data_IF_119999769687
#
_entry.id   IF_119999769687
#
_cell.length_a   1.000
_cell.length_b   1.000
_cell.length_c   1.000
_cell.angle_alpha   90.00
_cell.angle_beta   90.00
_cell.angle_gamma   90.00
#
_symmetry.space_group_name_H-M   'P 1'
#
loop_
_entity.id
_entity.type
_entity.pdbx_description
1 polymer ?
#
# COMPACT_ATOMS: atom_id res chain seq x y z
N UNK A 1 -10.99 -16.53 -4.64
CA UNK A 1 -11.75 -15.60 -3.92
C UNK A 1 -10.36 -14.48 -3.33
N UNK A 2 -9.50 -15.57 -2.46
CA UNK A 2 -8.47 -15.13 -1.88
C UNK A 2 -7.06 -14.24 -3.09
N UNK A 3 -7.09 -15.03 -4.15
CA UNK A 3 -5.79 -15.07 -4.56
C UNK A 3 -6.17 -12.99 -5.68
N UNK A 4 -7.86 -12.92 -5.76
CA UNK A 4 -8.41 -11.64 -6.47
C UNK A 4 -7.80 -10.62 -5.39
N UNK A 5 -8.12 -10.63 -4.21
CA UNK A 5 -8.40 -9.90 -3.45
C UNK A 5 -7.02 -9.44 -2.95
N UNK A 6 -5.96 -10.31 -3.04
CA UNK A 6 -4.32 -10.54 -2.90
C UNK A 6 -3.82 -9.21 -4.22
N UNK A 7 -3.94 -9.72 -5.79
CA UNK A 7 -3.90 -8.63 -6.59
C UNK A 7 -4.88 -7.20 -6.48
N UNK A 8 -5.40 -7.36 -5.48
CA UNK A 8 -6.13 -5.86 -5.74
C UNK A 8 -5.64 -4.94 -4.45
N UNK A 9 -4.78 -5.64 -3.63
CA UNK A 9 -3.72 -5.20 -2.35
C UNK A 9 -2.27 -4.71 -3.21
N UNK A 10 -2.36 -5.01 -4.14
CA UNK A 10 -0.96 -4.29 -4.89
C UNK A 10 -1.54 -2.91 -5.77
N UNK A 11 -2.59 -2.71 -5.73
CA UNK A 11 -2.93 -1.45 -5.77
C UNK A 11 -2.52 -0.27 -4.84
N UNK A 12 -3.03 -0.95 -3.87
CA UNK A 12 -3.08 -0.64 -2.56
C UNK A 12 -1.72 0.23 -2.06
N UNK A 13 -0.72 -0.93 -2.49
CA UNK A 13 0.60 -0.14 -2.13
C UNK A 13 1.06 0.09 -3.41
N UNK A 14 0.70 0.20 -4.42
CA UNK A 14 1.04 1.14 -5.42
C UNK A 14 1.09 2.65 -5.48
N UNK A 15 -0.12 3.17 -4.73
CA UNK A 15 -0.78 4.27 -4.27
C UNK A 15 0.34 4.89 -2.93
N UNK A 16 0.71 4.03 -2.46
CA UNK A 16 1.45 3.84 -1.04
C UNK A 16 3.09 4.37 -1.73
N UNK A 17 3.44 3.96 -2.85
CA UNK A 17 4.67 4.16 -3.42
C UNK A 17 4.59 5.48 -4.46
N UNK A 18 3.38 5.56 -4.64
CA UNK A 18 2.78 6.86 -5.64
C UNK A 18 3.28 8.49 -4.49
N UNK A 19 2.50 8.09 -3.29
CA UNK A 19 2.59 8.98 -2.14
C UNK A 19 3.88 8.70 -1.62
N UNK A 20 4.61 8.86 -1.62
CA UNK A 20 6.44 8.44 -1.28
C UNK A 20 7.21 9.29 -2.15
N UNK A 21 6.49 8.99 -3.66
CA UNK A 21 7.40 9.65 -4.56
C UNK A 21 6.81 10.85 -4.85
N UNK A 22 5.78 11.18 -4.72
CA UNK A 22 5.44 12.54 -4.31
C UNK A 22 5.35 13.80 -3.52
N UNK A 23 6.28 12.92 -2.42
CA UNK A 23 6.60 13.43 -1.38
C UNK A 23 8.30 13.65 -1.45
N UNK A 24 8.68 13.16 -2.45
CA UNK A 24 10.28 13.07 -2.58
C UNK A 24 10.82 12.27 -2.02
N UNK A 25 10.85 11.45 -1.46
CA UNK A 25 11.09 10.61 -0.87
C UNK A 25 12.26 9.37 -2.03
N UNK A 26 13.22 8.74 -1.53
CA UNK A 26 13.96 7.91 -2.78
C UNK A 26 13.80 6.54 -2.29
N UNK A 27 14.64 5.83 -3.34
CA UNK A 27 14.60 4.81 -3.75
C UNK A 27 14.23 3.35 -2.50
N UNK A 28 15.55 3.97 -1.24
CA UNK A 28 15.41 3.28 0.07
C UNK A 28 13.41 2.86 0.16
N UNK A 29 13.27 4.35 0.89
CA UNK A 29 11.93 4.64 1.45
C UNK A 29 10.95 3.45 0.41
N UNK A 30 10.79 3.45 -0.93
CA UNK A 30 10.21 2.81 -2.16
C UNK A 30 10.32 1.52 -1.99
N UNK A 31 11.80 1.01 -2.05
CA UNK A 31 11.88 -0.45 -1.66
C UNK A 31 11.19 -0.69 -0.24
N UNK A 32 11.50 0.01 0.78
CA UNK A 32 10.81 -0.21 2.45
C UNK A 32 9.45 -0.60 2.06
N UNK A 33 8.69 0.34 1.53
CA UNK A 33 7.08 0.07 1.28
C UNK A 33 6.80 -1.39 0.62
N UNK A 34 8.11 -1.64 -0.55
CA UNK A 34 7.48 -3.05 -1.63
C UNK A 34 7.47 -4.23 -0.80
N UNK A 35 8.55 -4.07 -0.01
CA UNK A 35 8.88 -5.20 1.22
C UNK A 35 7.44 -5.28 2.31
N UNK A 36 7.16 -4.27 2.65
CA UNK A 36 6.38 -4.24 3.73
C UNK A 36 4.75 -4.81 2.94
N UNK A 37 4.24 -4.15 2.36
CA UNK A 37 3.66 -4.13 1.18
C UNK A 37 3.69 -5.77 1.11
N UNK A 38 4.22 -6.19 0.41
CA UNK A 38 4.54 -8.04 -0.17
C UNK A 38 4.13 -8.72 1.57
N UNK A 39 4.71 -8.47 2.78
CA UNK A 39 4.60 -9.26 4.07
C UNK A 39 2.68 -8.82 4.35
N UNK A 40 2.46 -7.54 3.76
CA UNK A 40 0.78 -7.49 4.61
C UNK A 40 -0.29 -8.30 3.68
N UNK A 41 0.55 -8.53 2.09
CA UNK A 41 -0.05 -9.30 0.96
C UNK A 41 -0.21 -10.73 1.77
N UNK A 42 1.03 -11.33 2.02
CA UNK A 42 1.32 -12.44 2.45
C UNK A 42 0.41 -12.95 3.66
N UNK A 43 0.23 -11.61 4.62
CA UNK A 43 -0.60 -12.28 5.97
C UNK A 43 -1.72 -12.26 5.38
N UNK A 44 -2.34 -11.60 4.94
CA UNK A 44 -3.47 -11.68 4.29
C UNK A 44 -3.97 -12.55 3.57
N UNK A 45 -3.03 -13.10 2.44
CA UNK A 45 -3.26 -14.31 1.75
C UNK A 45 -3.13 -15.68 2.80
N UNK A 46 -2.85 -15.65 3.50
CA UNK A 46 -2.22 -16.74 4.69
C UNK A 46 -3.64 -16.62 5.53
N UNK A 47 -4.25 -15.47 6.06
CA UNK A 47 -5.27 -15.71 6.93
C UNK A 47 -6.39 -16.13 5.79
N UNK A 48 -6.67 -16.00 4.86
CA UNK A 48 -7.48 -16.12 3.62
C UNK A 48 -7.43 -17.56 3.23
N UNK A 49 -6.57 -18.62 3.89
CA UNK A 49 -6.17 -19.60 3.48
C UNK A 49 -5.36 -20.88 2.56
N UNK A 50 -4.65 -19.20 2.06
CA UNK A 50 -3.63 -19.55 1.05
C UNK A 50 -2.31 -19.82 1.51
N UNK A 51 -1.42 -20.52 0.74
CA UNK A 51 -0.18 -20.77 1.08
C UNK A 51 0.93 -19.77 1.37
N UNK A 52 1.93 -18.94 1.73
CA UNK A 52 2.70 -18.30 2.28
C UNK A 52 3.35 -18.17 0.57
N UNK A 53 4.13 -19.00 0.12
CA UNK A 53 4.85 -19.54 -1.20
C UNK A 53 4.61 -18.84 -1.98
N UNK A 54 3.15 -18.80 -2.11
CA UNK A 54 2.13 -18.37 -2.87
C UNK A 54 2.65 -16.91 -3.69
N UNK A 55 2.73 -16.17 -2.47
CA UNK A 55 2.58 -14.80 -2.49
C UNK A 55 3.88 -14.07 -2.34
N UNK A 56 4.84 -14.73 -2.05
CA UNK A 56 6.42 -14.33 -1.83
C UNK A 56 7.27 -14.79 -2.75
N UNK A 57 6.41 -15.85 -3.89
CA UNK A 57 7.31 -16.22 -4.73
C UNK A 57 7.89 -14.88 -5.84
N UNK A 58 9.01 -15.90 -6.36
CA UNK A 58 9.64 -14.93 -7.66
C UNK A 58 8.28 -14.00 -8.27
N UNK A 59 7.83 -14.50 -8.91
CA UNK A 59 6.32 -13.60 -9.93
C UNK A 59 5.63 -13.25 -9.44
N UNK A 60 5.54 -13.37 -7.86
CA UNK A 60 4.63 -12.40 -7.08
C UNK A 60 5.24 -11.25 -6.85
N UNK A 61 6.43 -11.33 -6.34
CA UNK A 61 7.48 -10.03 -5.92
C UNK A 61 7.80 -9.12 -7.43
N UNK A 62 8.27 -9.73 -8.29
CA UNK A 62 8.11 -9.02 -9.56
C UNK A 62 7.10 -8.24 -10.02
N UNK A 63 5.86 -8.81 -9.81
CA UNK A 63 4.41 -8.13 -10.34
C UNK A 63 4.25 -7.16 -9.71
N UNK A 64 4.45 -7.56 -7.79
CA UNK A 64 4.20 -6.20 -7.10
C UNK A 64 5.22 -5.10 -7.31
N UNK A 65 6.62 -5.20 -7.83
CA UNK A 65 7.44 -4.41 -8.30
C UNK A 65 7.02 -3.39 -9.83
N UNK A 66 6.82 -4.61 -10.39
CA UNK A 66 6.30 -3.87 -11.68
C UNK A 66 5.15 -2.38 -11.32
N UNK A 67 4.23 -3.57 -10.58
CA UNK A 67 3.00 -2.88 -10.61
C UNK A 67 2.87 -1.16 -9.28
N UNK A 68 3.87 -1.38 -9.18
CA UNK A 68 4.57 -0.19 -7.72
C UNK A 68 5.43 0.76 -8.32
N UNK A 69 6.32 0.56 -9.73
CA UNK A 69 7.20 1.70 -10.53
C UNK A 69 6.38 2.04 -11.50
N UNK A 70 5.62 1.43 -12.01
CA UNK A 70 5.34 1.61 -13.65
C UNK A 70 4.39 2.99 -13.10
N UNK A 71 5.14 3.53 -14.71
CA UNK A 71 4.60 5.19 -14.86
C UNK A 71 3.31 5.31 -15.09
N UNK A 72 2.61 4.04 -15.78
CA UNK A 72 1.34 4.22 -16.11
C UNK A 72 0.28 3.65 -15.46
N UNK A 73 0.97 3.55 -14.28
CA UNK A 73 0.07 2.64 -13.28
C UNK A 73 -1.40 3.80 -12.67
N UNK A 74 -2.69 3.52 -12.58
CA UNK A 74 -3.39 4.86 -12.31
C UNK A 74 -2.98 4.74 -10.54
N UNK A 75 -3.11 3.73 -10.32
CA UNK A 75 -2.69 3.75 -8.47
C UNK A 75 -1.57 4.83 -7.72
N UNK A 76 -0.22 4.55 -8.74
CA UNK A 76 1.03 5.58 -8.64
C UNK A 76 0.77 6.92 -8.61
N UNK A 77 0.34 7.43 -10.17
CA UNK A 77 -0.11 8.39 -10.62
C UNK A 77 -0.96 9.31 -9.57
N UNK A 78 -2.01 8.73 -9.10
CA UNK A 78 -2.80 9.33 -8.19
C UNK A 78 -1.66 9.38 -6.73
N UNK A 79 -1.17 8.66 -6.31
CA UNK A 79 -0.39 9.12 -4.87
C UNK A 79 0.30 9.92 -5.33
N UNK A 80 1.07 10.00 -6.54
CA UNK A 80 2.19 11.38 -6.83
C UNK A 80 1.56 12.58 -6.75
N UNK A 81 0.23 12.45 -6.96
CA UNK A 81 -0.28 13.78 -7.13
C UNK A 81 -0.96 14.17 -5.50
N UNK A 82 -1.50 13.40 -4.92
CA UNK A 82 -1.28 13.29 -3.25
C UNK A 82 -0.22 13.69 -2.94
N UNK A 83 0.40 12.82 -2.68
CA UNK A 83 1.82 12.87 -2.24
C UNK A 83 2.62 14.68 -2.33
N UNK A 84 2.70 15.32 -3.23
CA UNK A 84 2.43 16.38 -3.82
C UNK A 84 1.29 17.27 -3.22
N UNK A 85 0.53 16.96 -1.87
CA UNK A 85 -0.40 17.98 -1.64
C UNK A 85 -1.83 17.92 -2.15
N UNK A 86 -2.06 17.14 -3.37
CA UNK A 86 -3.54 16.86 -3.78
C UNK A 86 -4.66 16.51 -3.49
N UNK A 87 -5.88 17.04 -3.01
CA UNK A 87 -6.67 15.69 -2.11
C UNK A 87 -7.02 14.85 -2.80
N UNK A 88 -7.29 13.52 -2.21
CA UNK A 88 -7.88 12.30 -2.96
C UNK A 88 -8.94 12.98 -4.08
N UNK A 89 -9.72 13.28 -3.59
CA UNK A 89 -10.75 13.62 -4.84
C UNK A 89 -10.87 14.07 -5.78
N UNK A 90 -9.41 15.39 -6.15
CA UNK A 90 -8.96 15.81 -7.00
C UNK A 90 -8.27 14.87 -7.38
N UNK A 91 -6.93 14.22 -6.94
CA UNK A 91 -6.21 13.40 -7.44
C UNK A 91 -6.49 12.23 -8.68
N UNK A 92 -7.96 11.60 -7.97
CA UNK A 92 -8.86 10.56 -8.37
C UNK A 92 -9.48 11.15 -10.08
N UNK A 93 -10.11 12.49 -10.04
CA UNK A 93 -10.25 13.19 -11.38
C UNK A 93 -9.46 13.20 -12.08
N UNK A 94 -8.57 14.14 -12.00
CA UNK A 94 -7.27 14.44 -12.45
C UNK A 94 -7.03 13.20 -13.19
N UNK A 95 -6.38 12.00 -12.76
CA UNK A 95 -6.15 10.68 -13.78
C UNK A 95 -7.39 10.23 -14.48
N UNK A 96 -8.82 10.60 -14.26
CA UNK A 96 -9.35 10.42 -15.25
C UNK A 96 -9.83 9.05 -15.59
N UNK A 97 -9.39 8.41 -14.62
CA UNK A 97 -9.75 6.65 -15.15
C UNK A 97 -10.06 6.25 -13.26
N UNK A 98 -10.41 4.99 -13.31
CA UNK A 98 -10.63 4.43 -12.18
C UNK A 98 -8.93 4.31 -11.42
N UNK A 99 -9.28 4.45 -10.39
CA UNK A 99 -7.98 4.18 -9.34
C UNK A 99 -8.89 3.28 -8.12
N UNK A 100 -8.20 1.70 -8.51
CA UNK A 100 -8.83 0.16 -8.04
C UNK A 100 -8.34 0.57 -6.56
N UNK A 101 -6.71 1.04 -6.27
CA UNK A 101 -6.55 1.18 -4.57
C UNK A 101 -7.72 1.85 -3.68
N UNK A 102 -8.04 2.78 -4.54
CA UNK A 102 -9.19 3.81 -3.69
C UNK A 102 -10.11 2.58 -2.86
N UNK A 103 -11.00 1.50 -4.28
CA UNK A 103 -11.74 1.04 -3.39
C UNK A 103 -10.89 -0.73 -2.48
N UNK A 104 -10.06 -0.52 -3.09
CA UNK A 104 -9.17 -2.49 -2.59
C UNK A 104 -8.71 -1.81 -1.23
N UNK A 105 -8.55 -0.29 -0.61
CA UNK A 105 -8.10 -0.13 0.30
C UNK A 105 -9.21 0.21 1.62
N UNK A 106 -10.34 0.26 0.85
CA UNK A 106 -11.90 0.15 2.11
C UNK A 106 -12.02 -1.39 2.37
N UNK A 107 -12.12 -2.45 1.17
CA UNK A 107 -11.94 -3.77 0.99
C UNK A 107 -10.93 -4.75 2.23
N UNK A 108 -9.56 -4.01 1.89
CA UNK A 108 -8.67 -4.82 2.67
C UNK A 108 -8.64 -4.19 4.18
N UNK A 109 -8.97 -3.45 4.86
CA UNK A 109 -9.39 -2.93 6.54
C UNK A 109 -10.91 -3.85 6.59
N UNK A 110 -11.82 -3.65 5.72
CA UNK A 110 -12.74 -4.95 6.52
C UNK A 110 -12.07 -6.01 6.80
N UNK A 111 -11.51 -6.63 5.73
CA UNK A 111 -11.15 -7.95 5.89
C UNK A 111 -9.78 -8.23 7.08
N UNK A 112 -9.28 -6.90 7.21
CA UNK A 112 -8.27 -7.12 8.49
C UNK A 112 -9.11 -7.17 9.57
N UNK A 113 -10.00 -6.00 9.66
CA UNK A 113 -10.99 -5.98 11.34
C UNK A 113 -11.33 -7.45 11.60
N UNK A 114 -11.93 -7.84 10.42
CA UNK A 114 -12.85 -8.63 10.13
C UNK A 114 -11.86 -10.54 10.65
N UNK A 115 -10.61 -10.54 10.19
CA UNK A 115 -9.67 -11.36 10.00
C UNK A 115 -8.79 -11.19 11.19
N UNK A 116 -8.91 -9.97 12.08
CA UNK A 116 -8.00 -10.00 13.34
C UNK A 116 -6.42 -9.75 13.25
N UNK A 117 -6.17 -9.49 11.51
CA UNK A 117 -5.03 -8.72 11.46
C UNK A 117 -3.75 -7.35 11.12
N UNK A 118 -3.12 -7.40 11.48
CA UNK A 118 -2.75 -5.89 11.13
C UNK A 118 -1.95 -5.28 10.05
N UNK A 119 -2.57 -4.74 8.97
CA UNK A 119 -2.48 -3.93 8.03
C UNK A 119 -1.86 -2.30 8.15
N UNK A 120 -0.68 -2.58 8.09
CA UNK A 120 -0.48 -1.02 8.80
C UNK A 120 -0.42 -0.33 7.27
N UNK A 121 0.47 -0.20 6.29
CA UNK A 121 0.28 0.39 5.15
C UNK A 121 -1.40 0.32 4.54
N UNK A 122 -2.40 -0.57 4.49
CA UNK A 122 -3.44 -0.45 4.08
C UNK A 122 -3.98 0.59 5.02
N UNK A 123 -3.94 0.46 6.31
CA UNK A 123 -4.81 1.18 7.39
C UNK A 123 -4.20 2.55 6.81
N UNK A 124 -3.07 2.90 6.96
CA UNK A 124 -2.64 4.51 6.32
C UNK A 124 -3.16 4.79 5.20
N UNK A 125 -3.29 3.70 3.77
CA UNK A 125 -3.70 4.08 2.69
C UNK A 125 -5.31 4.98 3.29
N UNK A 126 -6.31 3.80 3.66
CA UNK A 126 -7.57 4.25 3.94
C UNK A 126 -7.52 5.07 4.98
N UNK A 127 -7.18 5.76 5.77
CA UNK A 127 -6.65 7.20 6.25
C UNK A 127 -6.85 8.06 5.68
N UNK A 128 -5.81 8.21 4.67
CA UNK A 128 -5.61 9.20 3.89
C UNK A 128 -7.00 9.58 2.86
N UNK A 129 -7.09 8.17 2.29
CA UNK A 129 -8.27 8.26 1.37
C UNK A 129 -9.81 8.14 1.85
N UNK A 130 -9.92 8.20 2.90
CA UNK A 130 -11.41 7.91 3.74
C UNK A 130 -11.74 9.02 4.64
N UNK A 131 -10.32 8.75 5.50
CA UNK A 131 -10.85 10.12 6.84
C UNK A 131 -10.01 11.41 7.04
N UNK A 132 -9.49 11.74 5.54
CA UNK A 132 -9.10 13.02 5.54
C UNK A 132 -7.46 13.14 6.20
N UNK A 133 -7.08 11.67 6.40
CA UNK A 133 -5.83 12.17 6.93
C UNK A 133 -4.43 12.50 6.55
N UNK A 134 -3.69 13.90 7.11
CA UNK A 134 -2.69 14.07 6.41
C UNK A 134 -1.59 13.29 5.57
N UNK A 135 -1.32 13.52 4.80
CA UNK A 135 -0.45 12.51 3.90
C UNK A 135 1.05 12.88 4.59
N UNK A 136 1.97 13.84 5.09
CA UNK A 136 3.33 14.07 5.41
C UNK A 136 3.17 13.33 7.18
N UNK A 137 1.82 13.92 8.26
CA UNK A 137 1.48 13.02 9.46
C UNK A 137 1.71 11.72 9.22
N UNK A 138 0.95 11.13 8.54
CA UNK A 138 0.43 9.74 8.54
C UNK A 138 2.20 9.19 7.72
N UNK A 139 2.62 9.64 7.04
CA UNK A 139 4.33 9.47 7.02
C UNK A 139 5.14 9.15 7.88
N UNK A 140 5.13 9.96 8.69
CA UNK A 140 6.03 10.34 10.02
C UNK A 140 5.54 9.66 10.34
N UNK A 141 4.21 9.34 11.24
CA UNK A 141 4.10 7.86 12.04
C UNK A 141 4.23 6.68 11.24
N UNK A 142 4.04 6.25 10.57
CA UNK A 142 4.64 5.05 9.85
C UNK A 142 6.38 4.84 10.17
N UNK A 143 7.01 6.33 9.64
CA UNK A 143 8.42 5.83 9.75
C UNK A 143 8.72 5.50 11.10
N UNK A 144 8.05 6.26 12.35
CA UNK A 144 8.80 6.10 13.42
C UNK A 144 8.24 4.59 14.01
N UNK A 145 6.75 4.03 13.60
CA UNK A 145 6.81 2.84 13.77
C UNK A 145 7.55 1.45 13.73
N UNK A 146 7.98 2.03 12.16
CA UNK A 146 9.23 0.78 11.32
C UNK A 146 10.84 1.49 12.42
N UNK A 147 10.59 2.18 12.97
CA UNK A 147 12.15 2.22 13.70
C UNK A 147 11.88 1.95 15.27
N UNK A 148 10.65 1.91 15.34
CA UNK A 148 10.90 1.02 16.52
C UNK A 148 10.25 -0.57 16.54
N UNK A 149 9.91 -0.82 15.55
CA UNK A 149 10.03 -2.08 15.35
C UNK A 149 11.28 -2.78 15.26
N UNK A 150 12.26 -2.04 14.20
CA UNK A 150 13.76 -2.63 14.16
C UNK A 150 14.51 -2.21 15.07
N UNK A 151 13.92 -1.88 16.09
CA UNK A 151 14.94 -0.95 17.51
C UNK A 151 15.04 -2.82 18.22
N UNK A 152 13.27 -3.06 18.13
CA UNK A 152 12.60 -3.98 19.25
C UNK A 152 12.89 -5.49 18.55
N UNK A 153 13.41 -5.67 17.22
CA UNK A 153 13.41 -6.82 16.18
C UNK A 153 14.27 -7.42 17.61
N UNK A 154 14.91 -8.84 18.19
CA UNK A 154 15.87 -9.55 18.48
C UNK A 154 16.36 -10.46 17.24
N UNK A 155 17.33 -10.10 16.52
CA UNK A 155 17.73 -10.55 15.24
C UNK A 155 18.82 -11.15 16.19
#
# INVERSE_FOLDING_TARGET
>A
VGVEICAAMKNVIALCVGMSDGMGFGDNTRALIITRGLAEITRLGTALGGRPETFAGLAGVGDLITTCTSVHSRNHQAGILIGGGMKPAEAIEKVGAVVEGYYAAATGMELAERLGIEMPITQAIYSVMYQGACVQSTSESMMGRAKTHEANANW
#
